data_IF_985131085775
#
_entry.id   IF_985131085775
#
_cell.length_a   1.000
_cell.length_b   1.000
_cell.length_c   1.000
_cell.angle_alpha   90.00
_cell.angle_beta   90.00
_cell.angle_gamma   90.00
#
_symmetry.space_group_name_H-M   'P 1'
#
loop_
_entity.id
_entity.type
_entity.pdbx_description
1 polymer ?
#
# COMPACT_ATOMS: atom_id res chain seq x y z
N UNK A 1 -22.86 15.08 22.84
CA UNK A 1 -23.17 13.65 21.93
C UNK A 1 -21.87 12.65 21.88
N UNK A 2 -22.32 11.73 22.73
CA UNK A 2 -21.19 10.34 23.06
C UNK A 2 -20.86 10.11 21.38
N UNK A 3 -20.37 10.42 20.79
CA UNK A 3 -19.23 10.01 19.57
C UNK A 3 -18.54 9.16 20.33
N UNK A 4 -19.15 7.33 19.36
CA UNK A 4 -18.97 5.74 20.08
C UNK A 4 -17.06 6.07 19.71
N UNK A 5 -16.42 6.09 20.47
CA UNK A 5 -15.03 6.58 20.18
C UNK A 5 -14.35 5.86 19.15
N UNK A 6 -13.80 6.74 18.24
CA UNK A 6 -13.11 6.18 17.14
C UNK A 6 -11.92 5.07 17.39
N UNK A 7 -11.35 4.63 18.48
CA UNK A 7 -10.89 3.92 18.63
C UNK A 7 -10.83 2.61 17.72
N UNK A 8 -12.03 1.91 17.47
CA UNK A 8 -11.85 0.80 16.70
C UNK A 8 -11.83 1.37 14.75
N UNK A 9 -11.74 2.16 15.23
CA UNK A 9 -11.39 2.64 13.03
C UNK A 9 -10.13 2.75 12.83
N UNK A 10 -9.57 3.26 14.02
CA UNK A 10 -8.11 3.38 14.16
C UNK A 10 -7.38 2.14 14.48
N UNK A 11 -7.71 1.32 15.18
CA UNK A 11 -7.40 -0.54 15.52
C UNK A 11 -7.11 -1.06 14.35
N UNK A 12 -8.27 -0.72 13.63
CA UNK A 12 -8.72 -0.83 12.04
C UNK A 12 -7.74 -0.85 11.03
N UNK A 13 -7.50 0.47 11.32
CA UNK A 13 -6.32 1.55 10.08
C UNK A 13 -4.98 0.94 10.19
N UNK A 14 -4.89 0.59 12.14
CA UNK A 14 -3.35 -0.01 12.12
C UNK A 14 -3.36 -1.60 11.27
N UNK A 15 -4.13 -1.91 11.93
CA UNK A 15 -3.63 -3.46 11.46
C UNK A 15 -3.90 -3.94 9.75
N UNK A 16 -4.54 -2.59 8.84
CA UNK A 16 -4.78 -2.85 7.23
C UNK A 16 -3.38 -2.50 6.91
N UNK A 17 -2.98 -1.43 7.59
CA UNK A 17 -1.46 -0.89 7.55
C UNK A 17 -0.25 -1.70 7.70
N UNK A 18 -0.35 -2.56 8.65
CA UNK A 18 0.35 -3.92 8.88
C UNK A 18 0.14 -4.84 7.64
N UNK A 19 -0.62 -5.12 7.49
CA UNK A 19 -1.31 -6.42 6.37
C UNK A 19 -0.68 -5.78 4.96
N UNK A 20 -1.07 -4.50 4.75
CA UNK A 20 -0.51 -3.75 3.45
C UNK A 20 0.91 -3.81 3.49
N UNK A 21 1.79 -4.06 4.19
CA UNK A 21 3.12 -3.88 4.51
C UNK A 21 3.70 -5.07 4.55
N UNK A 22 2.87 -6.35 4.89
CA UNK A 22 3.16 -7.84 4.54
C UNK A 22 3.10 -8.36 3.37
N UNK A 23 1.67 -7.49 2.78
CA UNK A 23 1.24 -8.11 1.37
C UNK A 23 2.63 -7.07 -0.04
N UNK A 24 3.26 -6.10 0.13
CA UNK A 24 3.77 -5.57 -0.11
C UNK A 24 5.44 -6.44 -0.22
N UNK A 25 5.55 -7.14 1.16
CA UNK A 25 6.82 -7.83 0.91
C UNK A 25 6.70 -9.20 0.47
N UNK A 26 5.51 -9.83 0.21
CA UNK A 26 5.30 -10.63 -0.44
C UNK A 26 5.38 -10.25 -2.22
N UNK A 27 4.67 -9.39 -2.49
CA UNK A 27 4.61 -8.81 -3.93
C UNK A 27 6.52 -8.49 -4.19
N UNK A 28 6.79 -8.16 -3.31
CA UNK A 28 8.54 -8.13 -3.56
C UNK A 28 8.74 -9.36 -3.51
N UNK A 29 8.82 -10.82 -2.84
CA UNK A 29 9.46 -11.95 -3.38
C UNK A 29 8.49 -12.35 -3.91
N UNK A 30 7.72 -12.71 -4.43
CA UNK A 30 7.01 -13.14 -5.43
C UNK A 30 7.63 -12.37 -7.25
N UNK A 31 7.48 -11.20 -6.95
CA UNK A 31 8.29 -10.42 -7.82
C UNK A 31 9.88 -10.83 -8.51
N UNK A 32 10.76 -10.92 -7.19
CA UNK A 32 11.87 -11.16 -7.57
C UNK A 32 11.98 -12.62 -8.30
N UNK A 33 11.40 -13.27 -7.40
CA UNK A 33 11.39 -14.80 -7.85
C UNK A 33 10.81 -14.50 -9.67
N UNK A 34 9.79 -14.07 -9.88
CA UNK A 34 9.39 -14.22 -11.31
C UNK A 34 10.50 -13.38 -12.13
N UNK A 35 11.77 -12.39 -11.66
CA UNK A 35 12.63 -11.77 -12.35
C UNK A 35 13.84 -12.49 -12.29
N UNK A 36 14.18 -13.61 -11.40
CA UNK A 36 15.23 -14.59 -11.40
C UNK A 36 14.81 -15.37 -12.59
N UNK A 37 13.49 -16.41 -12.55
CA UNK A 37 13.51 -17.33 -13.22
C UNK A 37 13.83 -16.95 -14.78
N UNK A 38 12.95 -15.76 -15.01
CA UNK A 38 13.20 -14.81 -16.12
C UNK A 38 14.78 -14.95 -16.61
N UNK A 39 15.61 -14.75 -15.91
CA UNK A 39 17.05 -13.75 -16.37
C UNK A 39 17.97 -15.01 -16.18
N UNK A 40 17.32 -16.23 -15.81
CA UNK A 40 18.03 -17.69 -15.68
C UNK A 40 17.60 -18.64 -16.54
N UNK A 41 16.56 -18.45 -17.27
CA UNK A 41 16.00 -19.23 -18.12
C UNK A 41 15.13 -20.28 -17.88
N UNK A 42 14.89 -20.22 -16.65
CA UNK A 42 14.28 -21.26 -15.61
C UNK A 42 12.77 -21.27 -15.44
N UNK A 43 12.14 -22.45 -15.93
CA UNK A 43 10.68 -22.53 -15.72
C UNK A 43 9.96 -21.95 -14.60
N UNK A 44 8.78 -20.88 -14.74
CA UNK A 44 8.62 -20.21 -13.90
C UNK A 44 7.46 -21.13 -13.02
N UNK A 45 7.47 -21.56 -11.75
CA UNK A 45 6.00 -21.89 -11.25
C UNK A 45 4.71 -21.57 -12.02
N UNK A 46 3.82 -22.61 -12.45
CA UNK A 46 2.28 -21.76 -12.68
C UNK A 46 1.28 -21.29 -11.74
N UNK A 47 1.76 -21.81 -10.37
CA UNK A 47 0.81 -20.49 -9.23
C UNK A 47 1.58 -19.62 -8.79
N UNK A 48 2.72 -19.01 -9.05
CA UNK A 48 3.70 -17.81 -8.70
C UNK A 48 3.02 -16.47 -9.65
N UNK A 49 2.58 -16.57 -10.52
CA UNK A 49 2.09 -15.08 -11.57
C UNK A 49 0.43 -15.10 -10.67
N UNK A 50 -0.06 -16.16 -10.72
CA UNK A 50 -1.72 -15.76 -9.94
C UNK A 50 -1.66 -15.48 -8.40
N UNK A 51 -0.59 -15.86 -7.72
CA UNK A 51 -0.29 -15.57 -5.99
C UNK A 51 0.13 -13.94 -6.04
N UNK A 52 1.43 -13.55 -7.34
CA UNK A 52 1.54 -12.33 -7.04
C UNK A 52 0.47 -11.45 -7.88
N UNK A 53 -0.61 -11.42 -8.24
CA UNK A 53 -1.85 -11.08 -9.08
C UNK A 53 -3.10 -10.58 -7.82
N UNK A 54 -2.78 -11.98 -7.20
CA UNK A 54 -4.19 -11.90 -5.75
C UNK A 54 -3.60 -11.12 -5.08
N UNK A 55 -2.29 -11.36 -4.43
CA UNK A 55 -1.74 -10.21 -3.33
C UNK A 55 -2.04 -9.20 -3.43
N UNK A 56 -1.85 -8.60 -4.96
CA UNK A 56 -1.42 -7.19 -5.62
C UNK A 56 -2.81 -6.59 -5.52
N UNK A 57 -3.80 -7.13 -5.71
CA UNK A 57 -5.22 -7.04 -5.70
C UNK A 57 -5.61 -6.76 -4.13
N UNK A 58 -5.35 -7.72 -3.62
CA UNK A 58 -5.15 -7.63 -2.55
C UNK A 58 -4.74 -6.05 -1.52
N UNK A 59 -3.64 -6.18 -1.63
CA UNK A 59 -2.64 -5.08 -1.36
C UNK A 59 -3.48 -3.42 -1.70
N UNK A 60 -3.43 -3.81 -3.22
CA UNK A 60 -4.37 -2.10 -3.60
C UNK A 60 -5.70 -2.04 -2.81
N UNK A 61 -6.40 -3.00 -2.74
CA UNK A 61 -7.72 -2.95 -2.20
C UNK A 61 -7.83 -2.69 -0.53
N UNK A 62 -6.53 -3.24 0.43
CA UNK A 62 -5.91 -2.48 1.71
C UNK A 62 -5.66 -1.20 1.46
N UNK A 63 -4.83 -0.28 0.86
CA UNK A 63 -4.35 1.40 0.76
C UNK A 63 -5.61 1.62 0.39
N UNK A 64 -6.68 1.30 -0.44
CA UNK A 64 -7.92 2.38 -0.78
C UNK A 64 -8.59 2.02 0.30
N UNK A 65 -8.92 1.34 1.09
CA UNK A 65 -9.90 0.73 2.33
C UNK A 65 -8.89 1.61 3.51
N UNK A 66 -7.51 1.84 3.46
CA UNK A 66 -7.07 3.05 4.25
C UNK A 66 -7.47 4.00 3.90
N UNK A 67 -7.32 4.35 2.89
CA UNK A 67 -7.83 6.12 2.44
C UNK A 67 -8.88 6.27 2.93
N UNK A 68 -10.05 5.59 2.18
CA UNK A 68 -11.58 5.68 2.51
C UNK A 68 -11.68 6.27 4.25
N UNK A 69 -10.60 5.09 5.27
CA UNK A 69 -10.60 5.09 6.69
C UNK A 69 -10.61 6.20 7.10
N UNK A 70 -9.16 6.61 6.45
CA UNK A 70 -8.66 8.21 7.23
C UNK A 70 -9.19 9.31 6.85
N UNK A 71 -9.50 9.66 5.36
CA UNK A 71 -10.83 10.58 5.12
C UNK A 71 -11.85 10.40 5.97
N UNK A 72 -12.59 8.89 6.07
CA UNK A 72 -14.10 9.91 6.78
C UNK A 72 -13.71 9.63 8.83
N UNK A 73 -12.25 9.40 8.98
CA UNK A 73 -11.78 9.36 10.53
C UNK A 73 -11.81 10.85 10.59
N UNK A 74 -11.07 11.60 9.98
CA UNK A 74 -10.75 12.64 9.78
C UNK A 74 -11.31 13.92 9.75
N UNK A 75 -12.34 13.62 8.72
CA UNK A 75 -13.63 14.66 8.22
C UNK A 75 -14.66 14.43 9.37
N UNK A 76 -14.59 13.15 10.07
CA UNK A 76 -15.62 12.96 11.07
C UNK A 76 -15.40 13.57 12.24
N UNK A 77 -14.54 13.62 12.60
CA UNK A 77 -13.62 13.75 13.56
C UNK A 77 -13.58 15.42 13.89
N UNK A 78 -12.84 15.74 12.85
CA UNK A 78 -11.95 17.07 12.92
C UNK A 78 -13.10 17.99 11.99
N UNK A 79 -14.26 17.79 11.20
CA UNK A 79 -14.77 18.61 9.97
C UNK A 79 -14.01 19.05 8.99
N UNK A 80 -12.60 18.53 8.71
CA UNK A 80 -11.78 18.45 7.69
C UNK A 80 -10.73 17.96 7.64
N UNK A 81 -9.85 17.62 6.44
CA UNK A 81 -8.87 16.62 6.38
C UNK A 81 -7.68 16.87 6.95
N UNK A 82 -7.62 17.73 8.01
CA UNK A 82 -6.78 18.18 8.75
C UNK A 82 -4.83 18.40 7.70
N UNK A 83 -4.50 19.61 8.71
CA UNK A 83 -3.10 19.95 7.96
C UNK A 83 -1.68 18.88 8.28
N UNK A 84 -2.28 17.62 7.93
CA UNK A 84 -0.78 16.44 8.42
C UNK A 84 -0.09 16.43 6.67
N UNK A 85 1.16 15.86 7.51
CA UNK A 85 2.06 15.65 6.38
C UNK A 85 1.51 13.68 6.07
N UNK A 86 1.13 13.69 6.75
CA UNK A 86 0.72 11.71 6.62
C UNK A 86 -0.55 11.80 5.26
N UNK A 87 -1.53 12.80 5.56
CA UNK A 87 -2.27 13.09 4.12
C UNK A 87 -1.71 12.99 2.72
N UNK A 88 -1.00 13.73 2.13
CA UNK A 88 0.11 13.96 0.95
C UNK A 88 0.61 12.89 0.94
N UNK A 89 1.40 11.78 1.49
CA UNK A 89 2.44 11.05 1.94
C UNK A 89 1.17 9.50 1.61
N UNK A 90 -0.26 9.79 2.30
CA UNK A 90 -0.75 8.44 2.10
C UNK A 90 -1.60 8.55 0.77
N UNK A 91 -1.43 9.64 -0.23
CA UNK A 91 -2.39 10.25 -1.35
C UNK A 91 -0.97 9.69 -2.37
N UNK A 92 0.18 10.31 -1.69
CA UNK A 92 1.08 9.55 -2.79
C UNK A 92 1.59 8.44 -3.29
N UNK A 93 1.36 7.65 -1.80
CA UNK A 93 1.32 5.62 -1.83
C UNK A 93 0.09 5.36 -2.79
N UNK A 94 -1.00 5.72 -2.60
CA UNK A 94 -2.06 5.30 -3.08
C UNK A 94 -1.62 5.34 -4.72
N UNK A 95 -1.35 6.60 -5.26
CA UNK A 95 -1.44 7.00 -6.55
C UNK A 95 -0.03 5.73 -7.22
N UNK A 96 0.91 5.39 -6.33
CA UNK A 96 1.74 5.27 -6.48
C UNK A 96 1.77 3.13 -6.93
N UNK A 97 0.39 2.91 -5.65
CA UNK A 97 -0.10 1.51 -5.73
C UNK A 97 -0.59 1.38 -7.17
N UNK A 98 -1.63 2.27 -7.32
CA UNK A 98 -2.74 2.76 -8.49
C UNK A 98 -1.40 2.65 -9.65
N UNK A 99 -0.21 3.01 -9.99
CA UNK A 99 0.33 3.21 -11.01
C UNK A 99 1.23 1.75 -11.14
N UNK A 100 1.75 1.45 -10.31
CA UNK A 100 2.12 0.27 -10.21
C UNK A 100 1.20 -1.33 -10.61
N UNK A 101 -0.02 -1.11 -10.24
CA UNK A 101 -1.36 -2.08 -10.67
C UNK A 101 -1.59 -1.76 -12.18
N UNK A 102 -1.32 -0.60 -12.58
CA UNK A 102 -1.84 -0.31 -14.17
C UNK A 102 -0.82 -0.88 -15.17
N UNK A 103 0.65 -0.18 -14.66
CA UNK A 103 1.88 -0.78 -15.60
C UNK A 103 1.89 -2.21 -15.38
N UNK A 104 1.74 -3.02 -14.21
CA UNK A 104 1.75 -4.27 -14.11
C UNK A 104 0.85 -4.92 -14.74
N UNK A 105 -0.53 -4.86 -15.17
CA UNK A 105 -1.17 -5.84 -15.52
C UNK A 105 -0.93 -5.22 -17.25
N UNK A 106 -0.04 -4.37 -17.52
CA UNK A 106 0.08 -3.78 -19.57
C UNK A 106 1.46 -4.53 -19.20
N UNK A 107 2.33 -5.52 -18.81
CA UNK A 107 3.37 -6.04 -18.78
C UNK A 107 3.37 -7.09 -20.42
N UNK A 108 3.74 -6.59 -21.28
CA UNK A 108 3.58 -7.61 -22.94
C UNK A 108 5.12 -7.34 -23.32
N UNK A 109 5.38 -8.24 -24.45
CA UNK A 109 6.74 -7.97 -25.35
C UNK A 109 5.89 -6.67 -26.77
N UNK A 110 4.97 -6.25 -26.22
CA UNK A 110 4.36 -5.51 -27.22
C UNK A 110 4.34 -3.82 -26.30
N UNK A 111 4.47 -3.91 -25.07
CA UNK A 111 4.86 -2.71 -24.00
C UNK A 111 5.90 -2.61 -23.43
N UNK A 112 7.04 -2.57 -23.68
CA UNK A 112 7.85 -2.89 -23.00
C UNK A 112 8.53 -2.02 -22.26
N UNK A 113 7.86 -0.65 -22.03
CA UNK A 113 7.69 0.04 -20.73
C UNK A 113 7.34 0.10 -19.51
N UNK A 114 6.60 -1.42 -19.63
CA UNK A 114 4.97 -1.37 -18.59
C UNK A 114 6.11 -1.88 -17.19
N UNK A 115 6.98 -3.07 -17.75
CA UNK A 115 7.85 -3.70 -16.89
C UNK A 115 8.92 -2.73 -15.82
N UNK A 116 9.26 -2.03 -16.83
CA UNK A 116 10.41 -0.98 -15.90
C UNK A 116 10.17 0.47 -15.36
N UNK A 117 8.22 0.61 -15.45
CA UNK A 117 8.03 1.17 -14.57
C UNK A 117 7.11 0.86 -13.52
N UNK A 118 6.78 -0.29 -13.56
CA UNK A 118 6.10 -1.42 -12.70
C UNK A 118 7.19 -1.52 -11.42
N UNK A 119 8.46 -2.16 -11.61
CA UNK A 119 9.89 -2.35 -10.63
C UNK A 119 9.86 -0.84 -10.06
N UNK A 120 10.12 0.15 -10.69
CA UNK A 120 10.48 1.31 -10.54
C UNK A 120 9.65 2.11 -9.68
N UNK A 121 8.04 1.96 -9.39
CA UNK A 121 7.67 2.08 -9.05
C UNK A 121 7.17 1.53 -7.82
N UNK A 122 7.03 0.06 -7.89
CA UNK A 122 7.50 -0.61 -6.49
C UNK A 122 8.72 -0.42 -5.46
N UNK A 123 10.36 0.21 -6.30
CA UNK A 123 11.35 0.58 -5.49
C UNK A 123 10.58 2.02 -4.61
N UNK A 124 9.89 3.04 -6.07
CA UNK A 124 9.90 4.56 -4.84
C UNK A 124 8.70 3.79 -3.90
N UNK A 125 7.77 2.87 -4.19
CA UNK A 125 6.62 2.43 -2.78
C UNK A 125 7.22 2.15 -1.63
N UNK A 126 8.56 1.66 -1.83
CA UNK A 126 9.65 1.38 -0.41
C UNK A 126 9.17 2.64 0.47
N UNK A 127 9.82 3.69 -0.39
CA UNK A 127 10.19 5.11 0.37
C UNK A 127 8.70 5.91 0.66
N UNK A 128 7.69 5.15 0.21
CA UNK A 128 6.29 5.86 0.40
C UNK A 128 5.89 5.37 1.69
N UNK A 129 6.03 3.74 1.85
CA UNK A 129 5.47 2.84 2.91
C UNK A 129 6.29 3.65 3.89
N UNK A 130 7.72 3.43 4.40
CA UNK A 130 8.26 4.21 5.12
C UNK A 130 7.92 5.65 5.45
N UNK A 131 7.87 6.42 4.33
CA UNK A 131 7.84 7.70 5.15
C UNK A 131 5.69 8.18 5.44
N UNK A 132 5.06 6.81 4.63
CA UNK A 132 3.23 6.90 5.94
C UNK A 132 3.54 6.05 7.01
N UNK A 133 4.59 5.52 7.47
CA UNK A 133 4.97 4.60 8.83
C UNK A 133 5.31 5.58 9.66
N UNK A 134 5.91 6.60 9.46
CA UNK A 134 6.58 7.47 10.25
C UNK A 134 5.98 8.51 10.48
N UNK A 135 4.99 9.08 9.64
CA UNK A 135 4.22 10.31 9.67
C UNK A 135 2.70 9.56 9.94
N UNK A 136 2.57 8.45 10.08
CA UNK A 136 1.13 8.10 10.69
C UNK A 136 1.54 7.66 11.93
N UNK A 137 2.94 7.11 12.61
CA UNK A 137 3.33 7.35 14.02
C UNK A 137 2.79 8.04 14.88
N UNK A 138 3.44 9.20 14.05
CA UNK A 138 2.93 10.71 15.06
C UNK A 138 1.73 10.97 15.34
N UNK A 139 0.38 10.46 13.80
CA UNK A 139 -1.19 10.26 14.39
C UNK A 139 -1.49 9.39 15.49
N UNK A 140 -0.74 8.69 15.41
CA UNK A 140 -1.51 7.29 16.58
C UNK A 140 -0.41 7.59 18.00
N UNK A 141 0.49 8.33 18.25
CA UNK A 141 0.69 8.90 19.60
C UNK A 141 -0.67 9.67 20.13
N UNK A 142 -1.03 10.70 19.04
CA UNK A 142 -2.42 11.25 19.74
C UNK A 142 -3.50 10.07 20.14
N UNK A 143 -3.53 9.12 19.77
CA UNK A 143 -4.67 8.14 20.85
C UNK A 143 -4.06 7.40 22.03
N UNK A 144 -2.89 7.34 21.89
CA UNK A 144 -2.63 7.00 23.39
C UNK A 144 -2.27 7.44 24.68
N UNK A 145 -2.68 6.51 25.30
CA UNK A 145 -2.94 7.09 26.73
C UNK A 145 -1.01 8.31 26.84
N UNK A 146 -1.12 9.20 27.71
CA UNK A 146 0.46 9.45 28.25
C UNK A 146 0.26 8.77 29.63
N UNK A 147 1.30 8.14 29.98
CA UNK A 147 1.65 7.57 31.02
C UNK A 147 1.59 8.20 32.24
#
# INVERSE_FOLDING_TARGET
MNLPSFLWLWKIAAWSMGFSLFAYLLLAVTGTWMFYDRNTKQPRPKWLRPVHLAVGAVMATLVILLLGIGVVGTLGYYGNLGHSAHLPAGLAVVTLVLVSVGSGLQISPKRPWARPLHISTNVTLLAGFVTVLLTGWTIVQKYLPTA
#
